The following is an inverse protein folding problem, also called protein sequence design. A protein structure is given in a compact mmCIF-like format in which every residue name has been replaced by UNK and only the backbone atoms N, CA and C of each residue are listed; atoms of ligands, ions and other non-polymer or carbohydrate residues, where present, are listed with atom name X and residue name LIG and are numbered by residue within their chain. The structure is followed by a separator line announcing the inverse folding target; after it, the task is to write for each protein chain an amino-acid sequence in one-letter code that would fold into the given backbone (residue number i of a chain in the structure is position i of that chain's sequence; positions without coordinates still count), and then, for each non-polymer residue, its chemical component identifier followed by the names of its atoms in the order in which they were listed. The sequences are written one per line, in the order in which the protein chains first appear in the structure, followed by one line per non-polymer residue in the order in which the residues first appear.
data_IF_244732629100
#
_entry.id   IF_244732629100
#
_cell.length_a   1.000
_cell.length_b   1.000
_cell.length_c   1.000
_cell.angle_alpha   90.00
_cell.angle_beta   90.00
_cell.angle_gamma   90.00
#
_symmetry.space_group_name_H-M   'P 1'
#
loop_
_entity.id
_entity.type
_entity.pdbx_description
1 polymer ?
#
# COMPACT_ATOMS: atom_id res chain seq x y z
N UNK A 1 -2.97 5.91 26.48
CA UNK A 1 -3.96 5.01 25.04
C UNK A 1 -3.27 5.26 23.89
N UNK A 2 -2.65 3.82 23.62
CA UNK A 2 -1.87 3.53 22.82
C UNK A 2 -2.72 3.03 21.30
N UNK A 3 -2.62 4.09 20.57
CA UNK A 3 -3.90 3.68 19.15
C UNK A 3 -2.23 2.61 18.39
N UNK A 4 -2.88 1.55 18.41
CA UNK A 4 -1.17 0.51 17.47
C UNK A 4 -2.35 1.12 15.89
N UNK A 5 -1.85 1.78 14.94
CA UNK A 5 -2.13 2.29 13.89
C UNK A 5 -1.61 0.58 13.29
N UNK A 6 -2.51 0.28 12.75
CA UNK A 6 -2.19 -1.01 12.38
C UNK A 6 -1.67 -0.91 10.48
N UNK A 7 -0.99 -1.45 10.32
CA UNK A 7 -1.08 -1.14 8.60
C UNK A 7 -1.78 -0.97 8.00
N UNK A 8 -2.61 0.10 7.42
CA UNK A 8 -3.54 0.29 6.50
C UNK A 8 -2.93 -0.17 5.00
N UNK A 9 -3.52 -1.07 4.32
CA UNK A 9 -3.89 -0.78 2.65
C UNK A 9 -4.71 0.12 2.64
N UNK A 10 -4.04 1.19 2.34
CA UNK A 10 -5.30 2.12 1.46
C UNK A 10 -5.52 1.92 -0.30
N UNK A 11 -6.67 1.86 -0.46
CA UNK A 11 -6.73 1.37 -1.79
C UNK A 11 -7.59 2.57 -1.67
N UNK A 12 -7.01 3.39 -2.62
CA UNK A 12 -7.67 4.92 -3.72
C UNK A 12 -8.41 4.71 -4.97
N UNK A 13 -9.64 4.31 -4.71
CA UNK A 13 -10.67 4.69 -5.91
C UNK A 13 -11.08 5.97 -5.60
N UNK A 14 -10.95 6.94 -7.23
CA UNK A 14 -11.11 8.05 -7.29
C UNK A 14 -12.80 8.96 -7.06
N UNK A 15 -13.62 8.03 -6.65
CA UNK A 15 -14.93 8.21 -6.92
C UNK A 15 -16.33 7.65 -5.44
N UNK A 16 -14.64 7.64 -4.48
CA UNK A 16 -16.41 7.16 -3.16
C UNK A 16 -15.71 8.19 -1.50
N UNK A 17 -16.46 8.95 -1.32
CA UNK A 17 -16.40 9.53 0.11
C UNK A 17 -16.39 8.39 1.42
N UNK A 18 -15.24 8.84 2.21
CA UNK A 18 -15.17 8.34 3.35
C UNK A 18 -15.96 7.31 4.15
N UNK A 19 -16.06 5.88 4.38
CA UNK A 19 -16.83 5.29 5.38
C UNK A 19 -15.73 5.06 6.69
N UNK A 20 -16.38 5.47 7.51
CA UNK A 20 -15.65 5.19 8.81
C UNK A 20 -16.53 3.80 9.50
N UNK A 21 -15.86 2.65 9.36
CA UNK A 21 -16.32 1.99 10.32
C UNK A 21 -15.42 1.46 11.27
N UNK A 22 -16.42 1.80 12.74
CA UNK A 22 -15.95 1.21 13.60
C UNK A 22 -16.07 -0.06 14.37
N UNK A 23 -15.35 -0.79 14.48
CA UNK A 23 -15.52 -2.52 15.34
C UNK A 23 -16.48 -3.27 14.68
N UNK A 24 -15.52 -4.24 13.88
CA UNK A 24 -15.91 -5.99 13.65
C UNK A 24 -14.91 -6.06 12.74
N UNK A 25 -13.87 -6.99 13.43
CA UNK A 25 -12.72 -7.58 12.92
C UNK A 25 -13.25 -8.34 11.81
N UNK A 26 -14.29 -9.21 11.08
CA UNK A 26 -14.71 -10.25 10.64
C UNK A 26 -15.62 -9.10 9.18
N UNK A 27 -16.01 -8.35 9.45
CA UNK A 27 -16.92 -7.16 8.67
C UNK A 27 -15.37 -6.52 8.14
N UNK A 28 -14.38 -6.01 8.47
CA UNK A 28 -13.56 -5.36 7.78
C UNK A 28 -12.51 -6.51 6.87
N UNK A 29 -12.28 -7.47 7.12
CA UNK A 29 -11.81 -8.87 6.06
C UNK A 29 -12.65 -8.31 5.12
N UNK A 30 -13.45 -8.74 5.04
CA UNK A 30 -15.25 -9.28 3.61
C UNK A 30 -14.67 -7.88 2.66
N UNK A 31 -15.04 -6.58 4.06
CA UNK A 31 -15.36 -5.64 2.99
C UNK A 31 -13.79 -5.47 2.31
N UNK A 32 -12.69 -5.72 3.04
CA UNK A 32 -11.44 -5.29 2.57
C UNK A 32 -10.73 -5.89 1.70
N UNK A 33 -11.24 -7.20 1.12
CA UNK A 33 -10.92 -8.07 0.26
C UNK A 33 -12.10 -7.51 -0.91
N UNK A 34 -13.28 -6.97 -0.86
CA UNK A 34 -14.06 -6.79 -1.68
C UNK A 34 -12.83 -5.21 -2.61
N UNK A 35 -13.19 -4.63 -1.84
CA UNK A 35 -12.18 -2.74 -1.63
C UNK A 35 -11.26 -3.57 -2.78
N UNK A 36 -9.93 -4.33 -1.93
CA UNK A 36 -8.92 -4.97 -2.53
C UNK A 36 -8.70 -5.48 -4.24
N UNK A 37 -9.89 -6.43 -4.14
CA UNK A 37 -10.00 -6.66 -5.59
C UNK A 37 -10.48 -5.56 -6.80
N UNK A 38 -10.88 -4.53 -6.06
CA UNK A 38 -11.15 -3.36 -7.23
C UNK A 38 -10.12 -2.35 -7.09
N UNK A 39 -8.89 -2.29 -6.41
CA UNK A 39 -7.93 -1.21 -6.54
C UNK A 39 -7.15 -1.22 -7.59
N UNK A 40 -6.63 -0.35 -7.83
CA UNK A 40 -5.81 -0.12 -9.36
C UNK A 40 -4.47 -0.11 -8.91
N UNK A 41 -4.31 0.33 -7.35
CA UNK A 41 -2.97 0.12 -6.49
C UNK A 41 -3.28 -0.13 -5.11
N UNK A 42 -1.79 -0.66 -4.42
CA UNK A 42 -1.97 -0.45 -3.18
C UNK A 42 -0.81 0.38 -2.51
N UNK A 43 -1.16 0.85 -1.23
CA UNK A 43 -0.05 1.28 -0.79
C UNK A 43 0.48 0.91 0.81
N UNK A 44 1.60 0.21 0.41
CA UNK A 44 1.91 -1.08 1.63
C UNK A 44 2.63 0.46 2.94
N UNK A 45 2.32 0.77 3.48
CA UNK A 45 2.36 1.49 5.13
C UNK A 45 3.36 0.48 5.87
N UNK A 46 4.85 0.61 5.75
CA UNK A 46 5.68 0.00 6.85
C UNK A 46 6.23 0.78 7.80
N UNK A 47 6.10 -0.04 9.39
CA UNK A 47 6.82 1.05 10.20
C UNK A 47 8.32 0.62 10.35
N UNK A 48 8.96 1.93 10.41
CA UNK A 48 10.48 2.21 10.49
C UNK A 48 11.39 1.94 11.56
N UNK A 49 10.31 2.26 12.77
CA UNK A 49 10.73 1.66 14.38
C UNK A 49 11.54 0.37 14.62
N UNK A 50 12.59 0.50 15.34
CA UNK A 50 13.21 -0.56 15.67
C UNK A 50 12.24 -1.46 16.28
N UNK A 51 12.49 -3.12 16.54
CA UNK A 51 11.78 -3.76 16.71
C UNK A 51 10.06 -3.84 15.73
N UNK A 52 9.24 -3.03 15.41
CA UNK A 52 8.11 -3.18 14.71
C UNK A 52 8.43 -3.40 12.90
N UNK A 53 9.42 -2.90 13.06
CA UNK A 53 9.80 -3.61 11.40
C UNK A 53 10.50 -5.53 11.12
N UNK A 54 11.01 -5.85 12.08
CA UNK A 54 10.79 -7.29 12.27
C UNK A 54 9.73 -7.40 12.50
N UNK A 55 8.86 -7.34 13.14
CA UNK A 55 7.48 -8.05 13.66
C UNK A 55 6.85 -7.93 12.43
N UNK A 56 6.98 -6.90 11.87
CA UNK A 56 5.41 -6.44 10.64
C UNK A 56 6.25 -7.46 9.41
N UNK A 57 7.28 -7.16 9.18
CA UNK A 57 7.91 -8.76 7.86
C UNK A 57 8.30 -10.00 8.18
N UNK A 58 8.03 -10.33 9.63
CA UNK A 58 8.45 -12.05 10.09
C UNK A 58 7.51 -13.00 9.18
N UNK A 59 7.45 -13.97 9.71
CA UNK A 59 6.55 -15.04 8.37
C UNK A 59 5.54 -15.25 9.18
N UNK A 60 5.16 -14.41 10.21
CA UNK A 60 3.83 -14.34 10.49
C UNK A 60 3.37 -13.06 10.49
N UNK A 61 3.75 -11.78 10.35
CA UNK A 61 3.83 -10.09 10.17
C UNK A 61 2.66 -9.91 8.98
N UNK A 62 2.26 -8.77 9.70
CA UNK A 62 1.38 -8.54 9.04
C UNK A 62 1.38 -7.81 7.86
N UNK A 63 2.42 -6.93 7.41
CA UNK A 63 3.19 -6.25 6.29
C UNK A 63 3.18 -7.62 5.11
N UNK A 64 3.78 -9.08 5.66
CA UNK A 64 3.63 -9.82 4.50
C UNK A 64 2.74 -10.52 3.96
N UNK A 65 1.75 -10.34 5.30
CA UNK A 65 0.10 -11.09 4.72
C UNK A 65 -0.48 -10.03 3.53
N UNK A 66 -0.38 -8.39 4.26
CA UNK A 66 -1.37 -7.85 3.31
C UNK A 66 -0.61 -7.44 2.20
N UNK A 67 1.04 -7.73 1.61
CA UNK A 67 1.71 -7.44 0.69
C UNK A 67 1.05 -9.05 0.17
N UNK A 68 0.68 -10.13 -0.11
CA UNK A 68 0.82 -11.29 -0.42
C UNK A 68 -1.20 -10.99 -0.60
N UNK A 69 -1.56 -10.28 0.02
CA UNK A 69 -3.21 -10.38 -0.13
C UNK A 69 -3.43 -9.43 -1.08
N UNK A 70 -2.36 -8.22 -0.93
CA UNK A 70 -2.85 -7.37 -2.43
C UNK A 70 -2.46 -8.13 -3.67
N UNK A 71 -1.70 -9.28 -3.81
CA UNK A 71 -1.45 -9.41 -4.60
C UNK A 71 -2.38 -10.13 -5.62
N UNK A 72 -2.63 -11.28 -4.54
CA UNK A 72 -3.47 -12.31 -4.21
C UNK A 72 -4.80 -12.11 -5.45
N UNK A 73 -5.15 -10.72 -4.60
CA UNK A 73 -6.32 -9.79 -5.37
C UNK A 73 -6.58 -9.15 -6.63
N UNK A 74 -5.26 -9.47 -7.14
CA UNK A 74 -4.85 -8.68 -8.20
C UNK A 74 -4.53 -7.71 -8.46
N UNK A 75 -3.77 -6.38 -7.52
CA UNK A 75 -3.67 -5.48 -7.49
C UNK A 75 -2.21 -5.71 -8.05
N UNK A 76 -2.06 -4.89 -9.43
CA UNK A 76 -0.81 -4.66 -10.09
C UNK A 76 0.20 -3.82 -9.52
N UNK A 77 -0.12 -2.45 -9.26
CA UNK A 77 0.80 -1.67 -8.69
C UNK A 77 0.51 -1.38 -7.34
N UNK A 78 1.83 -1.39 -6.66
CA UNK A 78 2.42 -1.54 -5.19
C UNK A 78 2.89 0.20 -5.18
N UNK A 79 2.83 0.50 -3.97
CA UNK A 79 3.83 1.58 -3.31
C UNK A 79 4.76 1.69 -2.30
N UNK A 80 5.28 1.26 -1.59
CA UNK A 80 6.50 1.11 -0.31
C UNK A 80 6.62 2.32 0.38
N UNK A 81 5.81 2.82 1.10
CA UNK A 81 5.90 4.21 2.07
C UNK A 81 6.27 3.51 3.24
N UNK A 82 7.66 3.85 3.70
CA UNK A 82 9.02 3.36 5.09
C UNK A 82 8.07 4.56 6.18
N UNK A 83 6.93 4.38 6.72
CA UNK A 83 6.69 5.46 7.62
C UNK A 83 7.28 5.33 9.15
N UNK A 84 7.05 6.93 9.94
CA UNK A 84 7.76 6.67 11.03
C UNK A 84 9.07 6.80 11.48
N UNK A 85 9.52 7.51 10.01
CA UNK A 85 10.74 7.65 10.20
C UNK A 85 11.57 8.73 10.93
N UNK A 86 10.84 9.19 11.87
CA UNK A 86 10.64 10.59 13.18
C UNK A 86 11.19 9.63 14.41
N UNK A 87 10.73 8.25 14.05
CA UNK A 87 11.04 7.13 15.22
C UNK A 87 12.21 6.17 15.21
N UNK A 88 13.17 7.17 14.19
CA UNK A 88 14.33 5.80 14.28
C UNK A 88 15.22 6.30 14.64
N UNK A 89 16.23 5.65 15.19
CA UNK A 89 17.59 6.12 16.04
C UNK A 89 18.85 5.64 14.34
N UNK A 90 19.50 7.02 14.51
CA UNK A 90 18.81 8.17 14.34
C UNK A 90 17.95 8.28 13.99
N UNK A 91 17.20 9.67 14.33
CA UNK A 91 16.07 10.02 13.64
C UNK A 91 16.24 10.39 12.20
N UNK A 92 15.13 9.75 11.43
CA UNK A 92 15.51 10.21 10.00
C UNK A 92 16.94 9.02 9.34
N UNK A 93 17.17 8.18 9.94
CA UNK A 93 18.14 7.62 9.18
C UNK A 93 18.20 6.76 8.05
N UNK A 94 19.19 7.06 7.17
CA UNK A 94 19.29 6.65 5.98
C UNK A 94 19.48 5.65 5.78
N UNK A 95 20.40 4.76 6.41
CA UNK A 95 20.77 3.70 7.03
C UNK A 95 19.75 2.52 6.93
N UNK A 96 18.65 2.77 8.22
CA UNK A 96 17.36 2.18 8.50
C UNK A 96 16.80 1.85 7.25
N UNK A 97 16.55 3.42 6.54
CA UNK A 97 15.24 3.35 4.80
C UNK A 97 16.11 2.43 4.20
N UNK A 98 17.51 1.82 3.84
CA UNK A 98 18.41 1.33 2.62
C UNK A 98 18.14 -0.07 3.27
N UNK A 99 18.26 -0.37 4.66
CA UNK A 99 18.10 -1.79 5.21
C UNK A 99 16.65 -2.35 4.92
N UNK A 100 15.51 -1.26 4.74
CA UNK A 100 14.04 -1.81 4.57
C UNK A 100 13.36 -2.11 3.13
N UNK A 101 14.37 -1.20 2.84
CA UNK A 101 14.21 -1.42 1.26
C UNK A 101 14.89 -2.25 0.46
N UNK A 102 16.30 -2.88 1.07
CA UNK A 102 16.68 -3.79 0.29
C UNK A 102 15.86 -5.66 1.01
N UNK A 103 15.02 -5.19 2.20
CA UNK A 103 14.84 -6.26 3.11
C UNK A 103 13.33 -6.76 1.76
N UNK A 104 12.15 -5.28 1.96
CA UNK A 104 11.13 -5.61 1.76
C UNK A 104 10.95 -5.53 -0.14
N UNK A 105 12.53 -5.25 -0.58
CA UNK A 105 12.30 -5.90 -2.40
C UNK A 105 12.69 -7.02 -2.30
N UNK A 106 13.47 -7.54 -1.39
CA UNK A 106 13.63 -9.47 -1.76
C UNK A 106 12.48 -9.81 -1.24
N UNK A 107 11.51 -9.51 -0.91
CA UNK A 107 10.16 -10.08 -0.06
C UNK A 107 8.99 -9.17 -1.29
N UNK A 108 9.21 -8.28 -1.43
CA UNK A 108 7.90 -8.68 -2.40
C UNK A 108 8.25 -9.12 -3.76
N UNK A 109 9.56 -9.30 -4.26
CA UNK A 109 10.66 -9.85 -5.82
C UNK A 109 9.44 -11.52 -5.40
N UNK A 110 9.31 -12.03 -3.76
CA UNK A 110 9.01 -13.52 -3.65
C UNK A 110 7.78 -13.83 -3.69
N UNK A 111 6.66 -12.30 -3.38
CA UNK A 111 5.52 -12.65 -3.63
C UNK A 111 5.02 -12.42 -4.85
N UNK A 112 6.05 -11.68 -6.16
CA UNK A 112 5.60 -11.52 -7.36
C UNK A 112 5.54 -10.72 -7.63
N UNK A 113 5.74 -9.49 -7.32
CA UNK A 113 6.05 -7.90 -8.06
C UNK A 113 7.39 -7.36 -8.20
N UNK A 114 7.40 -7.07 -9.64
CA UNK A 114 8.48 -6.55 -9.61
C UNK A 114 9.48 -5.23 -8.98
N UNK A 115 10.34 -5.51 -7.68
CA UNK A 115 10.69 -4.12 -7.15
C UNK A 115 10.75 -2.97 -7.96
N UNK A 116 11.78 -2.95 -9.52
CA UNK A 116 12.40 -1.79 -9.82
C UNK A 116 11.02 -0.89 -10.44
N UNK A 117 9.68 -1.41 -10.77
CA UNK A 117 8.40 -0.90 -10.80
C UNK A 117 8.04 -0.36 -9.56
N UNK A 118 8.43 -0.56 -8.42
CA UNK A 118 7.54 -0.27 -6.79
C UNK A 118 8.33 1.20 -6.51
N UNK A 119 7.89 2.25 -6.42
CA UNK A 119 8.73 3.13 -5.63
C UNK A 119 8.87 3.34 -4.25
N UNK A 120 9.78 3.56 -3.38
CA UNK A 120 9.98 2.98 -2.05
C UNK A 120 10.27 4.79 -1.68
N UNK A 121 9.47 5.19 -0.65
CA UNK A 121 9.28 6.17 -0.26
C UNK A 121 9.47 6.60 1.30
N UNK A 122 10.36 7.66 1.76
CA UNK A 122 10.20 7.34 3.33
C UNK A 122 9.43 8.75 3.66
N UNK A 123 8.77 8.11 4.80
CA UNK A 123 7.91 9.48 5.50
C UNK A 123 7.71 9.11 6.69
N UNK A 124 7.11 10.75 7.35
CA UNK A 124 6.63 10.73 8.55
C UNK A 124 5.35 11.30 8.59
N UNK A 125 4.64 9.99 8.72
CA UNK A 125 3.31 10.16 8.77
C UNK A 125 2.36 11.45 10.22
N UNK A 126 3.12 11.46 10.94
CA UNK A 126 3.26 12.73 12.31
C UNK A 126 3.42 13.63 11.94
N UNK A 127 4.35 14.11 10.94
CA UNK A 127 5.16 15.33 10.51
C UNK A 127 4.25 15.86 9.32
N UNK A 128 4.03 14.78 8.81
CA UNK A 128 3.46 14.80 7.11
C UNK A 128 4.93 14.91 6.25
N UNK A 129 6.00 14.71 6.66
CA UNK A 129 7.41 14.78 5.81
C UNK A 129 7.12 13.73 4.79
N UNK A 130 7.49 13.84 3.25
CA UNK A 130 7.40 13.42 2.20
C UNK A 130 5.97 12.87 2.03
N UNK A 131 5.22 13.15 2.59
CA UNK A 131 3.59 13.05 2.01
C UNK A 131 3.15 13.98 0.71
N UNK A 132 3.10 15.01 1.26
CA UNK A 132 2.62 15.91 0.10
C UNK A 132 3.86 17.05 -0.50
N UNK A 133 4.65 17.41 0.54
CA UNK A 133 6.25 17.93 -0.08
C UNK A 133 7.02 17.13 0.62
N UNK A 134 8.29 17.82 0.22
CA UNK A 134 10.14 17.10 0.41
C UNK A 134 10.01 17.68 1.49
N UNK A 135 10.35 16.84 2.21
CA UNK A 135 10.83 16.79 3.70
C UNK A 135 12.32 17.28 3.65
N UNK A 136 12.68 18.67 4.49
CA UNK A 136 14.03 18.69 4.54
C UNK A 136 15.12 18.29 5.52
N UNK A 137 14.27 17.03 6.11
CA UNK A 137 15.23 16.60 7.32
C UNK A 137 15.80 15.28 6.66
N UNK A 138 15.12 14.59 5.43
CA UNK A 138 16.08 13.51 4.68
C UNK A 138 16.60 14.29 3.61
N UNK A 139 17.71 14.71 3.54
CA UNK A 139 18.32 15.77 2.15
C UNK A 139 19.28 14.59 1.44
N UNK A 140 19.49 13.53 2.31
CA UNK A 140 20.05 11.91 1.69
C UNK A 140 18.88 11.40 0.54
N UNK A 141 17.66 11.22 0.74
CA UNK A 141 16.66 11.04 -0.18
C UNK A 141 16.41 11.52 -1.30
N UNK A 142 17.08 11.46 -2.26
CA UNK A 142 17.05 11.38 -3.96
C UNK A 142 15.64 11.63 -4.61
N UNK A 143 15.03 10.89 -4.23
CA UNK A 143 13.13 10.68 -4.75
C UNK A 143 13.39 8.83 -5.11
N UNK A 144 12.23 8.89 -5.97
CA UNK A 144 12.38 7.36 -6.01
C UNK A 144 12.53 7.43 -7.65
N UNK A 145 12.65 6.31 -8.31
CA UNK A 145 12.56 5.95 -9.66
C UNK A 145 12.22 5.06 -9.97
N UNK A 146 11.33 4.61 -10.79
CA UNK A 146 10.76 3.50 -11.40
C UNK A 146 10.16 3.02 -12.51
N UNK A 147 10.94 2.26 -13.72
CA UNK A 147 11.03 1.37 -14.70
C UNK A 147 9.78 0.65 -14.73
N UNK A 148 8.52 1.41 -16.03
CA UNK A 148 7.37 0.28 -16.14
C UNK A 148 7.54 0.02 -17.77
N UNK A 149 6.85 -0.85 -18.42
CA UNK A 149 7.01 -0.88 -20.04
C UNK A 149 6.11 0.65 -20.10
N UNK A 150 5.31 1.46 -19.95
CA UNK A 150 4.90 2.22 -20.14
C UNK A 150 5.54 3.33 -20.21
N UNK A 151 6.34 3.27 -19.48
CA UNK A 151 7.38 4.85 -19.50
C UNK A 151 8.55 4.65 -17.78
N UNK A 152 9.02 5.82 -17.59
CA UNK A 152 9.81 6.06 -16.63
C UNK A 152 9.49 7.07 -15.89
N UNK A 153 9.00 7.00 -14.64
CA UNK A 153 8.28 7.59 -13.53
C UNK A 153 9.69 8.14 -12.44
N UNK A 154 9.67 9.52 -12.15
CA UNK A 154 10.11 9.81 -10.44
C UNK A 154 9.80 10.22 -10.21
N UNK A 155 9.71 11.19 -8.41
CA UNK A 155 9.33 11.66 -7.89
C UNK A 155 9.98 11.84 -6.56
N UNK A 156 9.89 12.79 -5.61
CA UNK A 156 10.15 13.02 -4.03
C UNK A 156 9.01 12.58 -3.54
N UNK A 157 7.96 12.49 -3.68
CA UNK A 157 6.57 12.28 -2.82
C UNK A 157 5.68 11.63 -2.61
N UNK A 158 5.58 11.09 -1.74
CA UNK A 158 4.46 9.80 -1.56
C UNK A 158 3.02 9.99 -2.85
N UNK A 159 2.37 11.69 -2.82
CA UNK A 159 1.64 12.11 -3.40
C UNK A 159 1.91 12.21 -4.66
N UNK A 160 3.41 12.59 -5.35
CA UNK A 160 3.27 12.20 -6.90
C UNK A 160 4.07 10.56 -7.18
N UNK A 161 3.70 9.73 -6.42
CA UNK A 161 4.10 8.10 -6.59
C UNK A 161 2.38 8.23 -7.30
N UNK A 162 1.80 8.52 -6.15
CA UNK A 162 0.23 8.23 -6.58
C UNK A 162 -0.29 8.85 -7.58
N UNK A 163 0.02 9.86 -8.28
CA UNK A 163 -0.04 10.18 -9.40
C UNK A 163 0.53 10.05 -10.30
N UNK A 164 1.55 9.20 -10.16
CA UNK A 164 2.74 8.61 -11.51
C UNK A 164 2.16 6.78 -11.37
N UNK A 165 0.33 6.67 -10.87
CA UNK A 165 0.21 5.15 -11.06
C UNK A 165 -1.03 5.35 -12.51
N UNK A 166 -0.22 4.24 -12.86
CA UNK A 166 -1.25 4.25 -14.19
C UNK A 166 -2.44 3.39 -14.25
N UNK A 167 -3.72 4.22 -14.72
CA UNK A 167 -5.20 3.56 -14.66
C UNK A 167 -5.23 2.55 -15.41
N UNK A 168 -5.61 0.99 -14.96
CA UNK A 168 -5.80 0.28 -15.72
C UNK A 168 -6.47 0.11 -17.15
N UNK A 169 -6.48 -0.50 -18.47
CA UNK A 169 -7.27 -0.47 -19.51
C UNK A 169 -8.44 -1.05 -19.23
N UNK A 170 -9.75 -0.48 -18.93
CA UNK A 170 -11.01 -1.47 -18.78
C UNK A 170 -11.37 -1.57 -20.20
N UNK A 171 -12.14 -2.77 -20.71
CA UNK A 171 -12.62 -3.58 -21.57
C UNK A 171 -14.27 -2.84 -21.57
N UNK A 172 -14.31 -1.77 -21.98
CA UNK A 172 -15.65 -1.05 -21.90
C UNK A 172 -16.85 -1.32 -22.99
N UNK A 173 -16.33 -2.05 -24.04
CA UNK A 173 -16.55 -2.44 -25.81
C UNK A 173 -17.15 -4.12 -25.14
N UNK A 174 -16.75 -4.83 -24.16
CA UNK A 174 -17.26 -5.78 -24.12
C UNK A 174 -18.57 -6.13 -23.11
N UNK A 175 -19.56 -6.92 -23.23
CA UNK A 175 -20.71 -6.90 -22.89
C UNK A 175 -20.56 -7.39 -21.43
N UNK A 176 -21.20 -6.85 -20.66
CA UNK A 176 -21.33 -6.23 -19.51
C UNK A 176 -21.39 -8.37 -18.49
N UNK A 177 -20.07 -8.53 -17.67
CA UNK A 177 -20.71 -9.72 -16.67
C UNK A 177 -20.54 -8.94 -15.04
N UNK A 178 -21.82 -9.77 -14.80
CA UNK A 178 -21.60 -9.87 -13.36
C UNK A 178 -21.52 -11.33 -12.72
N UNK A 179 -20.34 -11.29 -11.54
CA UNK A 179 -20.09 -12.28 -10.99
C UNK A 179 -21.17 -12.40 -9.84
N UNK A 180 -22.15 -13.43 -9.39
CA UNK A 180 -22.88 -13.72 -8.55
C UNK A 180 -22.43 -14.66 -7.46
N UNK A 181 -22.23 -13.89 -6.15
CA UNK A 181 -21.60 -14.24 -5.30
C UNK A 181 -22.44 -14.97 -4.21
N UNK A 182 -23.87 -14.41 -4.26
CA UNK A 182 -24.65 -15.09 -3.04
C UNK A 182 -26.13 -14.64 -4.02
N UNK A 183 -26.92 -16.14 -3.79
CA UNK A 183 -28.32 -17.08 -4.48
C UNK A 183 -29.13 -16.57 -3.67
N UNK A 184 -30.13 -15.95 -3.05
CA UNK A 184 -30.97 -15.45 -2.44
C UNK A 184 -31.96 -15.84 -3.02
N UNK A 185 -32.83 -16.81 -2.53
CA UNK A 185 -34.31 -16.88 -3.50
C UNK A 185 -35.53 -16.09 -2.35
N UNK A 186 -36.05 -15.44 -2.56
CA UNK A 186 -36.88 -14.25 -1.99
C UNK A 186 -38.11 -15.67 -2.51
N UNK A 187 -38.33 -15.71 -1.37
CA UNK A 187 -39.53 -16.84 -1.20
C UNK A 187 -40.58 -15.71 -0.85
N UNK A 188 -41.62 -15.42 -2.12
CA UNK A 188 -43.19 -14.63 -1.45
C UNK A 188 -43.74 -15.77 -1.13
N UNK A 189 -43.90 -15.61 0.27
CA UNK A 189 -45.12 -16.28 0.91
C UNK A 189 -46.19 -15.64 0.11
N UNK A 190 -47.33 -16.52 -0.02
CA UNK A 190 -48.79 -15.72 0.03
C UNK A 190 -49.55 -15.08 0.67
#
# INVERSE_FOLDING_TARGET
MIHYLTPLVRVTHATHPYLHLNNSNILTVLLGNSLLAQADCGVLIIASGTGEFEAGISKNGQTREHALLAYTLGVKQLIVAANKMDSTEPPYSQARFEEISKEVSGFIKKVGYNPASVPFVPISGWHGDNMINASQKMPWYKGWNVERKEGKASGMTLLEALDAVIPPTRPTDKPLRLPLQVWSTVTHSP
#
